data_IF_259843429416
#
_entry.id   IF_259843429416
#
_cell.length_a   1.000
_cell.length_b   1.000
_cell.length_c   1.000
_cell.angle_alpha   90.00
_cell.angle_beta   90.00
_cell.angle_gamma   90.00
#
_symmetry.space_group_name_H-M   'P 1'
#
loop_
_entity.id
_entity.type
_entity.pdbx_description
1 polymer ?
#
# COMPACT_ATOMS: atom_id res chain seq x y z
N UNK A 1 -32.69 14.10 -23.71
CA UNK A 1 -31.90 13.82 -22.45
C UNK A 1 -30.91 12.28 -22.04
N UNK A 2 -29.66 12.23 -22.30
CA UNK A 2 -28.88 10.91 -22.02
C UNK A 2 -28.97 10.65 -20.83
N UNK A 3 -29.09 8.92 -20.82
CA UNK A 3 -28.77 9.04 -19.20
C UNK A 3 -27.74 9.39 -18.75
N UNK A 4 -27.80 9.81 -17.20
CA UNK A 4 -26.73 10.15 -16.18
C UNK A 4 -25.91 8.77 -16.30
N UNK A 5 -24.42 9.04 -16.64
CA UNK A 5 -23.52 7.46 -16.14
C UNK A 5 -23.67 7.56 -14.82
N UNK A 6 -23.74 5.94 -14.68
CA UNK A 6 -23.87 5.29 -12.98
C UNK A 6 -22.32 4.55 -12.61
N UNK A 7 -22.15 4.12 -11.89
CA UNK A 7 -20.86 4.09 -10.96
C UNK A 7 -21.54 2.95 -10.29
N UNK A 8 -20.50 1.37 -10.28
CA UNK A 8 -20.55 0.27 -9.33
C UNK A 8 -19.78 0.76 -8.10
N UNK A 9 -19.71 1.07 -7.07
CA UNK A 9 -19.88 1.50 -5.90
C UNK A 9 -18.73 -0.06 -5.09
N UNK A 10 -17.24 0.39 -4.73
CA UNK A 10 -16.32 -0.63 -4.30
C UNK A 10 -16.15 0.03 -2.57
N UNK A 11 -16.07 0.01 -1.65
CA UNK A 11 -16.05 0.46 -0.20
C UNK A 11 -15.03 -0.41 0.35
N UNK A 12 -13.53 0.33 0.61
CA UNK A 12 -12.63 -0.78 1.30
C UNK A 12 -11.29 0.41 1.84
N UNK A 13 -10.38 0.06 2.37
CA UNK A 13 -9.63 0.26 3.11
C UNK A 13 -8.29 0.25 1.86
N UNK A 14 -8.22 -0.88 1.29
CA UNK A 14 -7.69 -1.11 0.39
C UNK A 14 -5.94 -1.63 -0.08
N UNK A 15 -5.43 -2.03 1.25
CA UNK A 15 -3.91 -1.63 1.92
C UNK A 15 -3.52 -3.31 2.12
N UNK A 16 -1.84 -3.35 1.16
CA UNK A 16 -2.08 -2.69 0.01
C UNK A 16 -2.78 -3.06 -1.12
N UNK A 17 -3.26 -2.30 -1.67
CA UNK A 17 -4.08 -2.68 -3.58
C UNK A 17 -3.41 -4.38 -3.97
N UNK A 18 -3.98 -5.29 -3.99
CA UNK A 18 -3.42 -6.36 -4.19
C UNK A 18 -4.38 -7.30 -5.16
N UNK A 19 -4.21 -8.41 -5.70
CA UNK A 19 -4.43 -9.01 -7.39
C UNK A 19 -5.43 -9.47 -6.23
N UNK A 20 -6.24 -9.43 -5.06
CA UNK A 20 -7.72 -9.99 -4.74
C UNK A 20 -8.48 -8.80 -4.89
N UNK A 21 -8.11 -7.46 -4.60
CA UNK A 21 -8.79 -6.01 -4.97
C UNK A 21 -9.36 -5.90 -6.42
N UNK A 22 -8.11 -6.18 -7.00
CA UNK A 22 -8.46 -5.93 -8.63
C UNK A 22 -9.21 -7.13 -9.23
N UNK A 23 -9.13 -8.00 -8.61
CA UNK A 23 -10.02 -9.24 -9.05
C UNK A 23 -11.41 -8.66 -8.96
N UNK A 24 -11.88 -8.25 -8.23
CA UNK A 24 -13.40 -7.81 -7.50
C UNK A 24 -13.35 -6.89 -8.43
N UNK A 25 -13.01 -5.85 -8.41
CA UNK A 25 -13.48 -4.85 -9.09
C UNK A 25 -13.36 -4.93 -10.50
N UNK A 26 -12.54 -5.71 -11.12
CA UNK A 26 -12.70 -6.22 -12.67
C UNK A 26 -14.09 -6.97 -12.88
N UNK A 27 -14.64 -7.69 -12.09
CA UNK A 27 -15.84 -7.81 -12.38
C UNK A 27 -16.91 -6.92 -12.85
N UNK A 28 -17.20 -5.87 -12.32
CA UNK A 28 -17.22 -4.71 -12.90
C UNK A 28 -16.86 -4.12 -14.50
N UNK A 29 -15.65 -4.00 -14.45
CA UNK A 29 -15.09 -3.19 -15.48
C UNK A 29 -15.13 -3.85 -16.79
N UNK A 30 -15.25 -5.18 -16.50
CA UNK A 30 -15.60 -6.57 -17.66
C UNK A 30 -16.56 -6.69 -18.33
N UNK A 31 -17.89 -5.73 -17.31
CA UNK A 31 -19.07 -5.98 -17.71
C UNK A 31 -19.43 -4.15 -18.33
N UNK A 32 -18.48 -3.76 -18.86
CA UNK A 32 -18.19 -2.32 -19.27
C UNK A 32 -18.98 -1.42 -18.57
N UNK A 33 -18.69 -1.70 -17.21
CA UNK A 33 -19.73 -0.62 -16.32
C UNK A 33 -18.61 0.23 -15.48
N UNK A 34 -18.83 1.66 -15.54
CA UNK A 34 -18.10 2.33 -14.92
C UNK A 34 -17.58 2.13 -13.26
N UNK A 35 -16.51 2.62 -12.48
CA UNK A 35 -16.45 1.93 -11.14
C UNK A 35 -16.49 3.37 -10.59
N UNK A 36 -16.53 3.47 -9.33
CA UNK A 36 -16.35 5.06 -8.11
C UNK A 36 -15.60 3.52 -6.76
N UNK A 37 -14.24 3.51 -6.71
CA UNK A 37 -13.75 3.34 -5.62
C UNK A 37 -13.92 4.12 -4.20
N UNK A 38 -14.51 4.17 -2.75
CA UNK A 38 -14.40 4.76 -2.00
C UNK A 38 -13.19 4.40 -1.23
N UNK A 39 -12.36 5.26 -0.62
CA UNK A 39 -11.29 4.88 -0.14
C UNK A 39 -11.60 5.16 1.63
N UNK A 40 -11.34 4.00 2.58
CA UNK A 40 -11.66 4.65 3.93
C UNK A 40 -10.76 5.83 4.49
N UNK A 41 -10.80 6.61 5.29
CA UNK A 41 -9.37 7.87 5.28
C UNK A 41 -9.24 6.35 6.89
N UNK A 42 -8.35 6.31 7.07
CA UNK A 42 -7.83 5.57 8.18
C UNK A 42 -6.82 5.98 8.80
N UNK A 43 -6.47 5.41 9.99
CA UNK A 43 -4.91 5.77 10.77
C UNK A 43 -3.96 5.65 10.35
N UNK A 44 -2.88 5.81 10.28
CA UNK A 44 -1.78 4.74 9.76
C UNK A 44 -0.97 4.33 11.06
N UNK A 45 -1.07 2.95 10.92
CA UNK A 45 -0.03 1.98 11.93
C UNK A 45 0.84 1.49 11.88
N UNK A 46 1.71 0.40 12.04
CA UNK A 46 2.84 -0.53 11.71
C UNK A 46 1.99 -1.13 11.32
N UNK A 47 1.09 -1.70 11.14
CA UNK A 47 0.27 -2.71 10.30
C UNK A 47 -0.49 -2.42 8.89
N UNK A 48 -0.76 -1.01 8.86
CA UNK A 48 -1.41 -0.43 7.87
C UNK A 48 -0.61 0.95 7.90
N UNK A 49 0.79 0.62 6.86
CA UNK A 49 1.30 1.69 6.90
C UNK A 49 1.46 3.10 5.78
N UNK A 50 -0.01 2.77 5.11
CA UNK A 50 -0.02 3.88 3.99
C UNK A 50 -0.99 4.76 4.19
N UNK A 51 -0.68 6.13 4.07
CA UNK A 51 -1.61 7.02 3.89
C UNK A 51 -3.01 7.15 2.73
N UNK A 52 -4.25 7.54 2.82
CA UNK A 52 -5.10 7.62 1.77
C UNK A 52 -4.82 8.06 0.79
N UNK A 53 -3.73 9.07 0.60
CA UNK A 53 -3.55 9.78 -0.47
C UNK A 53 -2.20 8.56 -1.22
N UNK A 54 -1.65 8.02 -0.78
CA UNK A 54 -0.79 7.22 -1.38
C UNK A 54 -1.53 6.23 -1.92
N UNK A 55 -2.37 5.18 -1.23
CA UNK A 55 -3.47 3.98 -1.31
C UNK A 55 -4.03 4.60 -2.70
N UNK A 56 -4.49 5.98 -2.52
CA UNK A 56 -5.12 7.07 -3.95
C UNK A 56 -4.24 6.74 -4.81
N UNK A 57 -3.11 7.10 -5.20
CA UNK A 57 -1.84 7.10 -6.06
C UNK A 57 -2.03 5.82 -6.65
N UNK A 58 -1.70 4.39 -5.52
CA UNK A 58 -1.09 3.39 -6.07
C UNK A 58 -2.43 2.82 -6.99
N UNK A 59 -3.59 3.16 -6.64
CA UNK A 59 -5.07 2.64 -7.35
C UNK A 59 -5.41 3.47 -8.73
N UNK A 60 -5.28 4.55 -9.05
CA UNK A 60 -5.61 5.88 -9.55
C UNK A 60 -4.43 5.29 -10.86
N UNK A 61 -2.63 4.88 -10.68
CA UNK A 61 -1.94 4.27 -11.50
C UNK A 61 -2.29 3.30 -11.94
N UNK A 62 -2.72 2.58 -10.73
CA UNK A 62 -3.33 1.40 -11.55
C UNK A 62 -4.02 1.09 -12.52
N UNK A 63 -5.30 1.84 -12.37
CA UNK A 63 -6.68 1.85 -13.21
C UNK A 63 -6.55 3.63 -14.17
N UNK A 64 -5.37 3.74 -14.59
CA UNK A 64 -5.29 5.55 -15.42
C UNK A 64 -5.75 5.28 -16.36
N UNK A 65 -6.12 4.05 -17.26
CA UNK A 65 -7.02 4.15 -18.59
C UNK A 65 -8.02 3.34 -18.43
N UNK A 66 -8.56 3.36 -17.45
CA UNK A 66 -9.97 2.12 -17.00
C UNK A 66 -11.03 3.31 -16.54
N UNK A 67 -12.54 3.45 -16.72
CA UNK A 67 -13.31 4.05 -16.40
C UNK A 67 -13.78 3.86 -14.55
N UNK A 68 -12.59 4.38 -13.81
CA UNK A 68 -12.50 4.64 -12.39
C UNK A 68 -12.30 5.91 -12.25
N UNK A 69 -13.23 5.56 -10.88
CA UNK A 69 -12.96 6.99 -10.03
C UNK A 69 -12.80 6.65 -8.72
N UNK A 70 -11.89 7.36 -8.29
CA UNK A 70 -11.71 7.37 -6.71
C UNK A 70 -11.94 8.50 -5.95
N UNK A 71 -12.56 8.13 -4.62
CA UNK A 71 -13.31 9.05 -3.99
C UNK A 71 -12.59 8.81 -2.26
N UNK A 72 -12.51 10.11 -1.34
CA UNK A 72 -11.96 9.43 -0.31
C UNK A 72 -13.22 9.37 0.69
N UNK A 73 -13.54 8.58 1.52
CA UNK A 73 -14.51 9.08 2.85
C UNK A 73 -14.00 8.57 4.41
N UNK A 74 -14.78 9.71 5.48
CA UNK A 74 -14.54 8.85 6.67
C UNK A 74 -14.34 7.51 6.82
N UNK A 75 -13.62 6.90 8.02
CA UNK A 75 -13.39 5.55 7.99
C UNK A 75 -15.35 5.87 8.57
N UNK A 76 -15.91 4.24 7.97
CA UNK A 76 -17.21 3.92 8.84
C UNK A 76 -17.13 2.44 9.41
N UNK A 77 -18.04 2.88 9.94
CA UNK A 77 -18.38 1.16 10.92
C UNK A 77 -19.82 0.62 10.03
N UNK A 78 -19.82 1.20 9.28
CA UNK A 78 -21.71 0.52 8.88
C UNK A 78 -21.74 1.16 7.16
N UNK A 79 -22.53 0.08 6.46
CA UNK A 79 -23.08 0.80 5.52
C UNK A 79 -25.04 0.45 5.43
N UNK A 80 -24.93 1.32 5.71
CA UNK A 80 -26.65 1.38 6.37
C UNK A 80 -27.39 1.58 4.92
N UNK A 81 -28.65 0.28 4.03
CA UNK A 81 -29.47 0.53 2.85
C UNK A 81 -30.41 1.04 3.36
N UNK A 82 -31.52 2.04 2.96
CA UNK A 82 -33.22 2.08 2.87
C UNK A 82 -33.58 1.07 1.83
N UNK A 83 -34.99 1.30 2.13
CA UNK A 83 -36.04 0.93 0.86
C UNK A 83 -35.40 1.55 -0.22
N UNK A 84 -35.89 1.14 -1.31
CA UNK A 84 -35.92 1.89 -2.59
C UNK A 84 -34.95 2.76 -3.35
N UNK A 85 -33.25 2.07 -2.73
CA UNK A 85 -32.56 2.79 -3.06
C UNK A 85 -32.00 3.39 -4.45
N UNK A 86 -32.54 2.49 -5.41
CA UNK A 86 -32.41 2.71 -6.51
C UNK A 86 -30.90 2.10 -7.42
N UNK A 87 -30.66 1.79 -7.07
CA UNK A 87 -29.15 0.92 -7.00
C UNK A 87 -29.24 -0.85 -6.75
N UNK A 88 -28.54 -1.69 -7.08
CA UNK A 88 -28.17 -3.23 -6.89
C UNK A 88 -27.11 -3.43 -5.35
N UNK A 89 -27.48 -4.27 -5.04
CA UNK A 89 -26.32 -4.93 -3.87
C UNK A 89 -25.90 -5.67 -4.30
N UNK A 90 -24.51 -5.67 -5.02
CA UNK A 90 -24.41 -6.97 -5.28
C UNK A 90 -22.91 -7.46 -4.94
N UNK A 91 -22.81 -8.61 -4.42
CA UNK A 91 -21.53 -9.39 -3.80
C UNK A 91 -20.75 -9.87 -4.73
N UNK A 92 -19.63 -9.69 -4.87
CA UNK A 92 -18.46 -10.60 -5.77
C UNK A 92 -17.62 -11.69 -4.42
N UNK A 93 -18.06 -13.03 -4.95
CA UNK A 93 -17.12 -13.62 -4.27
C UNK A 93 -15.75 -13.87 -5.27
N UNK A 94 -14.18 -13.63 -4.44
CA UNK A 94 -13.07 -14.38 -5.49
C UNK A 94 -13.15 -15.58 -5.33
N UNK A 95 -12.48 -16.49 -6.28
CA UNK A 95 -12.47 -17.93 -6.03
C UNK A 95 -10.99 -17.96 -4.98
N UNK A 96 -10.84 -19.16 -4.77
CA UNK A 96 -10.29 -19.92 -3.43
C UNK A 96 -8.71 -19.47 -3.41
N UNK A 97 -8.26 -19.50 -4.81
CA UNK A 97 -6.77 -19.62 -5.72
C UNK A 97 -7.00 -17.63 -5.27
N UNK A 98 -7.18 -16.98 -5.73
CA UNK A 98 -7.29 -15.28 -5.33
C UNK A 98 -7.91 -15.09 -3.73
N UNK A 99 -8.59 -15.97 -3.42
CA UNK A 99 -8.63 -15.47 -1.53
C UNK A 99 -7.58 -15.90 -0.76
N UNK A 100 -6.65 -16.50 -1.15
CA UNK A 100 -5.51 -16.73 -0.78
C UNK A 100 -4.41 -15.74 -0.57
N UNK A 101 -4.68 -14.54 -1.29
CA UNK A 101 -3.57 -13.45 -1.22
C UNK A 101 -4.53 -12.48 -0.66
N UNK A 102 -3.73 -12.16 1.01
CA UNK A 102 -3.95 -11.74 1.98
C UNK A 102 -3.24 -9.94 2.19
N UNK A 103 -3.52 -9.00 1.95
CA UNK A 103 -2.50 -7.85 2.47
C UNK A 103 -1.73 -8.42 3.91
N UNK A 104 -2.47 -9.05 4.82
CA UNK A 104 -1.32 -9.39 5.74
C UNK A 104 -0.09 -10.25 5.67
N UNK A 105 -0.18 -11.17 4.51
CA UNK A 105 0.70 -11.88 4.39
C UNK A 105 1.95 -11.15 3.30
N UNK A 106 1.13 -10.18 2.29
CA UNK A 106 1.85 -9.66 1.56
C UNK A 106 2.78 -8.65 2.50
N UNK A 107 2.01 -7.80 3.45
CA UNK A 107 2.80 -7.21 4.74
C UNK A 107 4.44 -7.84 5.37
N UNK A 108 3.82 -9.51 5.52
CA UNK A 108 4.91 -10.15 6.01
C UNK A 108 5.78 -10.58 5.01
N UNK A 109 5.25 -10.64 3.78
CA UNK A 109 6.98 -10.92 3.01
C UNK A 109 6.99 -9.99 2.75
N UNK A 110 6.78 -8.38 3.08
CA UNK A 110 7.63 -7.39 2.61
C UNK A 110 8.58 -7.21 3.57
N UNK A 111 8.25 -7.88 4.91
CA UNK A 111 8.90 -7.37 6.41
C UNK A 111 10.25 -8.32 6.31
N UNK A 112 10.24 -9.61 5.39
CA UNK A 112 10.89 -10.51 5.57
C UNK A 112 11.51 -10.38 4.40
N UNK A 113 11.57 -9.58 3.49
CA UNK A 113 12.38 -9.36 2.05
C UNK A 113 11.93 -10.38 0.86
N UNK A 114 11.12 -11.14 1.23
CA UNK A 114 10.45 -12.03 0.65
C UNK A 114 10.41 -11.51 -0.54
N UNK A 115 10.72 -11.10 -2.00
CA UNK A 115 10.38 -10.48 -3.65
C UNK A 115 8.84 -11.36 -4.10
N UNK A 116 8.56 -12.87 -3.55
CA UNK A 116 7.80 -13.42 -3.76
C UNK A 116 6.16 -11.78 -3.70
N UNK A 117 6.20 -10.92 -3.27
CA UNK A 117 4.82 -10.15 -2.90
C UNK A 117 4.61 -9.11 -3.86
N UNK A 118 5.68 -9.33 -4.44
CA UNK A 118 5.60 -8.39 -6.21
C UNK A 118 4.40 -9.24 -6.86
N UNK A 119 4.28 -10.08 -7.26
CA UNK A 119 3.26 -11.17 -7.86
C UNK A 119 2.31 -11.13 -7.00
N UNK A 120 1.99 -10.79 -6.62
CA UNK A 120 0.12 -10.48 -5.45
C UNK A 120 -0.04 -9.53 -5.91
N UNK A 121 0.61 -8.36 -5.90
CA UNK A 121 0.50 -7.12 -6.14
C UNK A 121 0.45 -6.53 -7.76
N UNK A 122 -0.66 -5.57 -8.10
CA UNK A 122 -0.50 -5.14 -9.52
C UNK A 122 0.65 -4.01 -9.59
N UNK A 123 1.61 -4.29 -11.31
CA UNK A 123 2.19 -3.70 -11.14
C UNK A 123 2.72 -2.61 -11.08
N UNK A 124 2.02 -1.35 -10.86
CA UNK A 124 1.65 -0.12 -10.40
C UNK A 124 2.02 0.14 -8.94
N UNK A 125 1.49 -1.00 -7.93
CA UNK A 125 1.25 -1.11 -6.93
C UNK A 125 2.85 -1.06 -6.43
N UNK A 126 3.34 -2.26 -7.07
CA UNK A 126 4.91 -2.97 -6.86
C UNK A 126 5.76 -1.85 -7.09
N UNK A 127 5.41 -0.75 -8.26
CA UNK A 127 6.81 -0.06 -8.50
C UNK A 127 6.48 1.29 -7.72
N UNK A 128 5.66 1.61 -7.06
CA UNK A 128 5.02 2.67 -6.10
C UNK A 128 5.49 2.33 -4.79
N UNK A 129 5.30 0.89 -4.36
CA UNK A 129 6.25 0.72 -2.92
C UNK A 129 7.77 0.59 -2.83
N UNK A 130 8.62 -0.16 -4.50
CA UNK A 130 9.70 0.09 -4.17
C UNK A 130 10.06 1.29 -4.18
N UNK A 131 9.45 2.28 -5.52
CA UNK A 131 9.73 3.49 -4.82
C UNK A 131 9.95 4.69 -3.69
N UNK A 132 8.89 4.19 -3.15
CA UNK A 132 8.48 4.71 -1.78
C UNK A 132 9.60 3.96 -0.49
N UNK A 133 9.99 2.98 -0.71
CA UNK A 133 11.24 2.25 0.08
C UNK A 133 12.28 2.98 -0.11
N UNK A 134 12.91 3.04 -1.78
CA UNK A 134 13.79 3.58 -1.93
C UNK A 134 13.68 5.35 -2.02
N UNK A 135 12.81 6.27 -1.68
CA UNK A 135 12.54 7.51 -1.53
C UNK A 135 12.60 7.58 0.44
N UNK A 136 12.33 6.89 0.63
CA UNK A 136 12.69 7.01 2.58
C UNK A 136 14.27 7.37 2.48
N UNK A 137 14.36 8.61 3.20
CA UNK A 137 15.97 9.22 3.50
C UNK A 137 16.90 7.76 3.64
N UNK A 138 17.74 7.73 2.81
CA UNK A 138 18.44 6.49 2.88
C UNK A 138 19.60 6.39 3.59
N UNK A 139 19.20 5.16 4.73
CA UNK A 139 19.78 4.78 5.95
C UNK A 139 19.34 5.69 7.23
N UNK A 140 18.39 5.13 7.79
CA UNK A 140 18.29 4.73 9.49
C UNK A 140 19.84 5.60 9.95
N UNK A 141 20.53 6.42 10.18
CA UNK A 141 21.35 6.96 10.71
C UNK A 141 21.41 5.97 12.31
N UNK A 142 22.43 5.20 11.92
CA UNK A 142 22.66 4.21 13.10
C UNK A 142 23.62 4.59 14.50
N UNK A 143 22.77 5.87 15.11
CA UNK A 143 23.50 6.24 16.55
C UNK A 143 24.04 5.09 17.37
N UNK A 144 25.40 5.15 17.11
CA UNK A 144 26.80 4.63 18.29
C UNK A 144 26.92 5.55 19.41
N UNK A 145 26.07 4.83 20.87
CA UNK A 145 26.85 5.64 21.82
C UNK A 145 27.83 5.03 22.60
N UNK A 146 29.26 5.57 22.72
CA UNK A 146 30.49 4.67 23.44
C UNK A 146 30.15 5.66 24.67
N UNK A 147 29.68 5.10 25.99
CA UNK A 147 30.35 5.51 27.36
C UNK A 147 31.19 4.29 27.93
N UNK A 148 31.44 5.32 28.83
CA UNK A 148 32.62 4.77 30.03
C UNK A 148 33.53 5.84 30.77
N UNK A 149 34.84 5.34 31.53
CA UNK A 149 35.53 6.73 32.11
C UNK A 149 35.82 7.05 31.38
N UNK A 150 36.85 8.28 32.03
CA UNK A 150 37.98 9.11 31.94
C UNK A 150 38.98 8.49 30.74
N UNK A 151 39.58 8.53 29.72
CA UNK A 151 40.86 7.56 29.07
C UNK A 151 40.37 6.24 28.94
N UNK A 152 39.22 5.57 28.96
CA UNK A 152 38.99 4.31 28.67
C UNK A 152 38.80 3.84 26.96
N UNK A 153 39.39 4.82 26.14
CA UNK A 153 39.42 4.73 24.48
C UNK A 153 38.11 4.93 24.00
N UNK A 154 37.07 5.42 24.22
CA UNK A 154 36.34 5.96 23.82
C UNK A 154 36.39 6.71 22.38
N UNK A 155 36.89 7.52 22.66
CA UNK A 155 37.46 8.20 21.61
C UNK A 155 38.25 7.46 20.59
N UNK A 156 38.73 6.52 20.87
CA UNK A 156 39.67 5.76 19.55
C UNK A 156 38.77 5.16 18.87
N UNK A 157 37.91 4.44 19.28
CA UNK A 157 36.90 3.65 18.82
C UNK A 157 36.39 4.49 17.75
N UNK A 158 35.36 5.59 18.62
CA UNK A 158 34.96 6.29 17.59
C UNK A 158 35.71 6.87 15.93
N UNK A 159 37.07 7.31 16.46
CA UNK A 159 38.02 7.50 15.18
C UNK A 159 37.68 6.20 13.87
N UNK A 160 38.18 5.08 14.97
CA UNK A 160 38.48 3.70 13.74
C UNK A 160 37.19 3.61 13.54
N UNK A 161 35.97 3.49 14.05
CA UNK A 161 34.42 3.20 13.39
C UNK A 161 34.26 3.78 12.17
N UNK A 162 34.37 5.38 12.11
CA UNK A 162 34.07 6.11 11.55
C UNK A 162 35.24 6.24 10.20
N UNK A 163 36.50 5.81 10.21
CA UNK A 163 37.55 5.53 8.97
C UNK A 163 36.98 4.00 8.24
N UNK A 164 36.51 3.39 8.78
CA UNK A 164 36.39 1.82 8.72
C UNK A 164 34.84 2.33 7.87
N UNK A 165 33.68 2.97 8.47
CA UNK A 165 32.43 2.98 7.36
C UNK A 165 33.08 4.19 6.22
N UNK A 166 33.64 5.57 6.13
CA UNK A 166 34.04 6.15 4.84
C UNK A 166 34.67 5.22 3.89
N UNK A 167 35.84 4.08 4.27
CA UNK A 167 36.29 3.14 3.72
C UNK A 167 35.64 2.29 2.83
N UNK A 168 33.92 1.95 3.42
CA UNK A 168 32.93 1.21 2.89
C UNK A 168 32.09 1.30 1.65
N UNK A 169 31.93 2.86 2.31
CA UNK A 169 31.70 3.93 1.07
C UNK A 169 32.22 3.71 -0.27
N UNK A 170 33.63 3.88 -0.30
CA UNK A 170 34.21 4.12 -1.22
C UNK A 170 34.65 3.28 -2.01
N UNK A 171 34.71 1.68 -1.96
CA UNK A 171 34.68 0.61 -2.45
C UNK A 171 33.43 0.10 -2.94
N UNK A 172 32.25 0.73 -2.81
CA UNK A 172 31.09 0.33 -3.34
C UNK A 172 30.20 1.57 -4.47
#
# INVERSE_FOLDING_TARGET
MGKSKKYSLFIGRFEPFHQGHDYIIRQALDQDKSVCIALRNTPITEWDPYTVEERREMIEEHYKDEDVVVIEIPDIESVNIGRKVGYEVIRYDAPEHVEGISATQIREMIAEGNEEWKTKVPKAVADFLISRENSKPGKKGRVVWFTGLSGSGKSTLANQLEGAIIKQKVNN
#
